data_IF_337102556259
#
_entry.id   IF_337102556259
#
_cell.length_a   1.000
_cell.length_b   1.000
_cell.length_c   1.000
_cell.angle_alpha   90.00
_cell.angle_beta   90.00
_cell.angle_gamma   90.00
#
_symmetry.space_group_name_H-M   'P 1'
#
loop_
_entity.id
_entity.type
_entity.pdbx_description
1 polymer ?
#
# COMPACT_ATOMS: atom_id res chain seq x y z
N UNK A 1 -17.23 -7.18 0.58
CA UNK A 1 -15.81 -7.53 0.77
C UNK A 1 -15.50 -8.23 -0.39
N UNK A 2 -14.81 -8.55 -1.24
CA UNK A 2 -14.61 -9.37 -2.37
C UNK A 2 -13.72 -10.50 -2.17
N UNK A 3 -13.45 -11.41 -2.83
CA UNK A 3 -13.05 -13.18 -2.33
C UNK A 3 -11.62 -12.63 -2.52
N UNK A 4 -11.15 -11.65 -3.38
CA UNK A 4 -9.69 -11.70 -3.28
C UNK A 4 -8.80 -10.70 -2.38
N UNK A 5 -9.69 -9.89 -1.80
CA UNK A 5 -9.57 -9.16 -0.09
C UNK A 5 -9.66 -10.41 0.88
N UNK A 6 -10.37 -11.31 1.16
CA UNK A 6 -10.40 -12.36 2.30
C UNK A 6 -8.84 -13.40 2.35
N UNK A 7 -8.79 -13.42 0.68
CA UNK A 7 -7.13 -13.96 0.76
C UNK A 7 -6.40 -13.30 1.20
N UNK A 8 -6.25 -11.80 0.74
CA UNK A 8 -5.04 -11.25 1.30
C UNK A 8 -5.52 -11.11 3.16
N UNK A 9 -6.75 -10.86 3.93
CA UNK A 9 -6.86 -10.81 5.10
C UNK A 9 -6.60 -12.11 5.56
N UNK A 10 -6.60 -12.97 4.99
CA UNK A 10 -5.95 -14.39 6.14
C UNK A 10 -4.87 -14.20 5.78
N UNK A 11 -4.18 -14.34 4.63
CA UNK A 11 -2.65 -14.44 4.34
C UNK A 11 -1.76 -13.25 5.55
N UNK A 12 -2.24 -12.20 5.56
CA UNK A 12 -1.64 -11.07 6.56
C UNK A 12 -1.81 -10.40 7.33
N UNK A 13 -3.52 -10.82 8.23
CA UNK A 13 -3.60 -10.60 9.47
C UNK A 13 -3.68 -11.59 10.13
N UNK A 14 -3.56 -11.64 11.50
CA UNK A 14 -4.18 -12.39 12.35
C UNK A 14 -5.69 -12.18 13.44
N UNK A 15 -6.40 -12.83 13.81
CA UNK A 15 -7.66 -12.96 14.17
C UNK A 15 -7.96 -11.45 15.11
N UNK A 16 -6.88 -11.15 15.57
CA UNK A 16 -6.94 -9.97 16.64
C UNK A 16 -7.11 -8.01 15.54
N UNK A 17 -6.03 -8.70 14.63
CA UNK A 17 -6.10 -7.51 13.47
C UNK A 17 -6.89 -7.37 12.64
N UNK A 18 -7.76 -8.54 12.29
CA UNK A 18 -9.47 -8.73 11.57
C UNK A 18 -10.49 -8.03 12.19
N UNK A 19 -10.40 -8.24 13.40
CA UNK A 19 -11.39 -7.55 14.49
C UNK A 19 -11.04 -5.90 14.19
N UNK A 20 -10.00 -5.56 14.46
CA UNK A 20 -9.31 -4.29 14.49
C UNK A 20 -9.76 -4.09 13.32
N UNK A 21 -9.37 -4.33 11.81
CA UNK A 21 -9.59 -4.10 10.51
C UNK A 21 -10.84 -3.31 10.29
N UNK A 22 -11.93 -4.47 10.63
CA UNK A 22 -13.70 -4.07 10.68
C UNK A 22 -13.84 -2.66 11.02
N UNK A 23 -13.05 -2.37 12.39
CA UNK A 23 -13.63 -1.09 13.38
C UNK A 23 -12.91 -0.15 12.16
N UNK A 24 -11.60 -0.02 12.25
CA UNK A 24 -11.19 0.56 11.17
C UNK A 24 -11.99 1.02 9.79
N UNK A 25 -11.93 0.05 8.97
CA UNK A 25 -13.37 0.57 7.61
C UNK A 25 -14.40 0.88 8.18
N UNK A 26 -15.12 0.97 9.11
CA UNK A 26 -16.25 1.80 9.69
C UNK A 26 -16.10 2.84 9.70
N UNK A 27 -14.57 3.01 10.33
CA UNK A 27 -13.97 4.76 10.41
C UNK A 27 -13.93 5.64 9.10
N UNK A 28 -13.53 4.75 8.11
CA UNK A 28 -13.23 5.17 6.88
C UNK A 28 -14.54 4.79 6.17
N UNK A 29 -15.39 4.48 6.42
CA UNK A 29 -16.63 4.71 5.92
C UNK A 29 -17.20 5.41 6.08
N UNK A 30 -17.09 6.00 7.75
CA UNK A 30 -18.24 7.06 7.91
C UNK A 30 -18.24 7.69 8.96
N UNK A 31 -16.82 8.33 8.97
CA UNK A 31 -16.22 9.51 9.49
C UNK A 31 -14.96 10.46 9.10
N UNK A 32 -15.62 10.88 7.37
CA UNK A 32 -15.05 11.19 6.83
C UNK A 32 -14.58 12.89 7.28
N UNK A 33 -13.35 13.27 7.03
CA UNK A 33 -12.34 15.05 7.31
C UNK A 33 -12.51 14.69 9.01
N UNK A 34 -12.70 13.56 9.47
CA UNK A 34 -12.38 13.47 11.19
C UNK A 34 -11.41 13.04 11.64
N UNK A 35 -10.75 14.26 12.07
CA UNK A 35 -9.50 14.01 12.16
C UNK A 35 -9.10 13.05 13.80
N UNK A 36 -10.26 12.88 15.22
CA UNK A 36 -10.59 12.52 15.77
C UNK A 36 -10.43 11.04 15.61
N UNK A 37 -11.35 10.47 15.19
CA UNK A 37 -11.67 9.32 14.35
C UNK A 37 -10.06 8.11 14.02
N UNK A 38 -10.04 9.55 12.94
CA UNK A 38 -9.25 8.89 11.96
C UNK A 38 -7.66 8.56 12.57
N UNK A 39 -7.53 9.50 13.87
CA UNK A 39 -6.19 8.74 14.54
C UNK A 39 -6.16 7.45 15.03
N UNK A 40 -7.29 6.80 14.73
CA UNK A 40 -7.29 5.47 15.43
C UNK A 40 -6.74 4.61 14.25
N UNK A 41 -7.20 4.90 12.81
CA UNK A 41 -6.79 4.02 11.89
C UNK A 41 -4.83 4.71 11.39
N UNK A 42 -4.49 5.98 11.80
CA UNK A 42 -3.17 6.38 11.88
C UNK A 42 -2.33 5.79 12.73
N UNK A 43 -2.63 5.33 14.42
CA UNK A 43 -2.28 4.63 15.26
C UNK A 43 -1.97 3.70 15.01
N UNK A 44 -2.76 2.55 14.22
CA UNK A 44 -2.51 0.99 14.02
C UNK A 44 -1.68 1.23 12.40
N UNK A 45 -1.72 2.31 11.54
CA UNK A 45 -0.52 2.25 10.25
C UNK A 45 0.64 2.60 10.92
N UNK A 46 1.38 3.24 12.38
CA UNK A 46 2.01 3.52 13.35
C UNK A 46 2.63 2.34 13.79
N UNK A 47 1.84 1.76 14.32
CA UNK A 47 2.12 0.65 14.96
C UNK A 47 2.89 -0.81 13.88
N UNK A 48 2.63 -0.60 12.90
CA UNK A 48 3.08 -1.68 11.59
C UNK A 48 4.97 -1.24 11.38
N UNK A 49 5.44 -0.17 11.79
CA UNK A 49 6.62 0.87 11.82
C UNK A 49 6.95 1.40 10.13
N UNK A 50 7.82 1.76 9.96
CA UNK A 50 8.22 2.10 8.08
C UNK A 50 7.71 3.27 8.60
N UNK A 51 7.92 3.92 7.81
CA UNK A 51 7.82 5.57 7.19
C UNK A 51 6.44 5.02 6.32
N UNK A 52 4.90 5.33 7.21
CA UNK A 52 3.08 5.15 5.85
C UNK A 52 2.57 6.38 6.13
N UNK A 53 1.68 6.20 5.66
CA UNK A 53 0.55 6.72 5.71
C UNK A 53 0.28 8.06 6.75
N UNK A 54 0.49 7.51 7.87
CA UNK A 54 0.57 8.35 9.43
C UNK A 54 1.17 9.68 9.21
N UNK A 55 2.63 9.24 8.22
CA UNK A 55 3.98 10.21 8.58
C UNK A 55 3.81 11.20 7.57
N UNK A 56 2.67 10.93 6.40
CA UNK A 56 2.40 11.88 5.09
C UNK A 56 1.50 12.93 5.37
N UNK A 57 1.60 14.02 5.37
CA UNK A 57 0.82 15.28 5.31
C UNK A 57 -0.58 14.84 4.45
N UNK A 58 -1.51 15.46 5.42
CA UNK A 58 -2.53 15.54 4.88
C UNK A 58 -2.74 16.19 3.52
N UNK A 59 -2.37 17.33 3.31
CA UNK A 59 -2.42 18.13 1.63
C UNK A 59 -1.10 17.71 0.66
N UNK A 60 -2.04 17.09 -0.23
CA UNK A 60 -1.41 16.46 -1.87
C UNK A 60 -0.53 17.16 -1.87
N UNK A 61 -0.64 18.69 -1.81
CA UNK A 61 -0.13 19.56 -2.52
C UNK A 61 1.47 19.60 -1.83
N UNK A 62 1.47 19.54 -0.68
CA UNK A 62 2.85 19.63 -0.05
C UNK A 62 3.54 18.33 -0.49
N UNK A 63 4.69 18.30 -0.90
CA UNK A 63 4.98 17.03 -1.32
C UNK A 63 6.86 17.50 -0.61
N UNK A 64 6.52 16.30 1.02
CA UNK A 64 7.98 16.48 1.56
C UNK A 64 8.90 15.51 1.01
N UNK A 65 8.10 14.41 -0.23
CA UNK A 65 9.44 13.48 -0.50
C UNK A 65 10.12 13.99 -1.38
N UNK A 66 10.75 15.20 -2.34
CA UNK A 66 11.33 15.49 -2.72
C UNK A 66 12.57 14.98 -3.01
N UNK A 67 13.47 15.00 -1.40
CA UNK A 67 15.07 14.95 -1.43
C UNK A 67 14.99 13.18 -0.84
N UNK A 68 13.64 12.15 -1.43
CA UNK A 68 13.90 10.73 -1.30
C UNK A 68 14.22 10.29 -2.39
N UNK A 69 14.41 10.86 -3.75
CA UNK A 69 14.56 10.65 -4.82
C UNK A 69 13.82 9.19 -6.00
N UNK A 70 14.50 8.35 -5.79
CA UNK A 70 14.09 7.23 -6.14
C UNK A 70 12.78 6.42 -5.63
N UNK A 71 12.74 7.01 -4.52
CA UNK A 71 11.55 6.37 -3.05
C UNK A 71 10.64 7.93 -3.29
N UNK A 72 10.67 8.87 -3.91
CA UNK A 72 9.56 9.48 -4.33
C UNK A 72 8.32 9.28 -4.31
N UNK A 73 7.96 8.32 -5.30
CA UNK A 73 6.51 7.48 -5.78
C UNK A 73 6.26 6.92 -5.36
N UNK A 74 7.30 5.71 -4.00
CA UNK A 74 7.45 5.08 -3.10
C UNK A 74 6.33 5.63 -1.85
N UNK A 75 6.73 6.93 -1.61
CA UNK A 75 6.07 7.71 -0.41
C UNK A 75 4.80 8.52 -0.62
N UNK A 76 5.07 8.97 -1.58
CA UNK A 76 3.81 9.91 -2.55
C UNK A 76 2.91 9.33 -2.71
N UNK A 77 2.96 7.81 -3.06
CA UNK A 77 1.77 7.21 -3.57
C UNK A 77 0.95 6.77 -2.23
N UNK A 78 1.78 6.43 -0.97
CA UNK A 78 1.05 5.84 0.49
C UNK A 78 0.51 7.65 0.96
N UNK A 79 0.83 8.92 0.52
CA UNK A 79 0.14 10.21 1.04
C UNK A 79 -1.30 10.26 -0.13
N UNK A 80 -1.07 10.02 -0.98
CA UNK A 80 -2.31 9.82 -2.18
C UNK A 80 -3.61 9.15 -1.07
N UNK A 81 -3.29 7.83 -1.00
CA UNK A 81 -4.12 6.82 -0.18
C UNK A 81 -4.62 7.31 1.25
N UNK A 82 -3.25 8.07 1.79
CA UNK A 82 -4.30 8.77 3.30
C UNK A 82 -5.01 9.97 2.95
N UNK A 83 -5.09 10.84 2.22
CA UNK A 83 -5.67 11.53 1.14
C UNK A 83 -6.65 11.23 1.41
N UNK A 84 -7.09 10.45 0.42
CA UNK A 84 -7.79 9.79 0.02
C UNK A 84 -8.92 8.92 0.70
N UNK A 85 -8.50 8.20 2.17
CA UNK A 85 -9.35 7.80 3.15
C UNK A 85 -9.88 8.99 4.01
N UNK A 86 -9.17 9.83 4.02
CA UNK A 86 -9.52 11.54 5.11
C UNK A 86 -10.53 11.60 4.61
N UNK A 87 -10.55 12.01 3.09
CA UNK A 87 -11.86 12.36 2.47
C UNK A 87 -13.06 11.83 1.61
N UNK A 88 -12.62 10.51 2.49
CA UNK A 88 -13.92 9.70 1.44
C UNK A 88 -14.34 9.42 0.14
N UNK A 89 -12.92 9.25 -0.58
CA UNK A 89 -12.52 8.78 -2.17
C UNK A 89 -13.07 7.50 -1.79
N UNK A 90 -13.51 6.76 -2.98
CA UNK A 90 -13.60 5.96 -3.58
C UNK A 90 -12.50 4.62 -3.02
N UNK A 91 -12.96 3.34 -2.53
CA UNK A 91 -12.20 2.66 -2.16
C UNK A 91 -10.56 2.39 -3.37
N UNK A 92 -11.39 2.06 -4.19
CA UNK A 92 -10.47 2.11 -5.51
C UNK A 92 -9.80 3.03 -5.75
N UNK A 93 -9.47 4.26 -4.95
CA UNK A 93 -8.60 4.95 -5.28
C UNK A 93 -7.13 4.41 -4.18
N UNK A 94 -7.83 4.56 -2.95
CA UNK A 94 -7.23 4.16 -1.71
C UNK A 94 -6.39 2.63 -2.04
N UNK A 95 -6.45 1.59 -3.15
CA UNK A 95 -6.31 0.29 -3.36
C UNK A 95 -5.43 0.46 -4.78
N UNK A 96 -5.62 1.77 -5.61
CA UNK A 96 -4.58 1.83 -7.04
C UNK A 96 -2.85 2.56 -6.27
N UNK A 97 -3.75 3.53 -5.14
CA UNK A 97 -2.65 4.39 -4.25
C UNK A 97 -1.48 3.44 -3.28
N UNK A 98 -2.10 2.78 -2.84
CA UNK A 98 -1.39 1.43 -2.44
C UNK A 98 -0.78 0.17 -3.09
N UNK A 99 -1.19 0.35 -4.13
CA UNK A 99 -0.74 -0.98 -5.30
C UNK A 99 0.29 -0.21 -5.70
N UNK A 100 0.35 1.05 -6.45
CA UNK A 100 1.61 2.12 -6.62
C UNK A 100 2.84 2.32 -5.53
N UNK A 101 2.70 1.93 -4.12
CA UNK A 101 3.34 1.81 -3.47
C UNK A 101 4.43 0.81 -3.57
N UNK A 102 3.56 -0.45 -3.60
CA UNK A 102 4.61 -2.01 -4.42
C UNK A 102 5.05 -2.05 -5.56
N UNK A 103 4.62 -1.57 -6.12
CA UNK A 103 5.03 -1.41 -7.40
C UNK A 103 5.56 -0.96 -7.98
N UNK A 104 6.52 0.58 -7.22
CA UNK A 104 7.53 1.27 -6.83
C UNK A 104 8.77 0.53 -6.37
N UNK A 105 8.40 -0.05 -5.14
CA UNK A 105 9.39 -0.75 -4.36
C UNK A 105 10.00 -1.93 -4.88
N UNK A 106 9.59 -2.94 -5.80
CA UNK A 106 9.52 -3.52 -6.79
C UNK A 106 10.54 -3.26 -7.88
N UNK A 107 10.11 -2.00 -8.82
CA UNK A 107 10.98 -1.65 -9.57
C UNK A 107 12.47 -1.21 -9.36
N UNK A 108 12.51 -0.56 -7.80
CA UNK A 108 13.61 0.05 -7.14
C UNK A 108 14.54 -1.41 -7.19
N UNK A 109 13.88 -2.79 -6.29
CA UNK A 109 14.48 -3.72 -6.19
C UNK A 109 15.04 -4.33 -7.37
N UNK A 110 14.19 -4.74 -8.51
CA UNK A 110 14.47 -4.99 -9.61
C UNK A 110 16.15 -4.17 -10.25
N UNK A 111 16.00 -3.22 -10.01
CA UNK A 111 17.11 -1.68 -10.49
C UNK A 111 18.20 -2.28 -9.89
N UNK A 112 18.29 -2.45 -8.68
CA UNK A 112 18.85 -2.55 -8.30
C UNK A 112 20.10 -4.03 -8.35
N UNK A 113 19.00 -4.68 -8.75
CA UNK A 113 19.28 -6.38 -8.85
C UNK A 113 19.57 -6.62 -10.69
N UNK A 114 19.56 -5.66 -11.24
CA UNK A 114 19.59 -5.85 -12.79
C UNK A 114 20.89 -4.94 -13.58
N UNK A 115 21.49 -5.50 -14.39
CA UNK A 115 22.02 -4.78 -15.41
C UNK A 115 21.73 -4.06 -16.58
N UNK A 116 20.35 -4.48 -16.47
CA UNK A 116 20.23 -3.72 -17.55
C UNK A 116 18.71 -3.19 -17.01
N UNK A 117 18.60 -2.05 -16.35
CA UNK A 117 17.43 -1.08 -15.31
C UNK A 117 16.47 -0.40 -16.57
N UNK A 118 17.08 -0.13 -17.73
CA UNK A 118 15.43 0.16 -18.11
C UNK A 118 14.51 -0.86 -18.67
N UNK A 119 14.96 -2.09 -19.47
CA UNK A 119 14.23 -3.11 -19.89
C UNK A 119 13.80 -3.77 -19.04
N UNK A 120 13.88 -3.67 -17.45
CA UNK A 120 13.39 -4.39 -16.31
C UNK A 120 12.05 -3.24 -15.99
N UNK A 121 12.40 -2.31 -15.94
CA UNK A 121 11.42 -1.08 -15.22
C UNK A 121 10.09 -0.96 -16.09
N UNK A 122 9.91 -1.28 -17.72
CA UNK A 122 8.79 -1.54 -18.56
C UNK A 122 8.13 -2.73 -18.50
N UNK A 123 8.68 -3.18 -17.84
CA UNK A 123 7.87 -5.02 -17.68
C UNK A 123 7.03 -4.99 -16.61
N UNK A 124 5.63 -5.86 -16.85
CA UNK A 124 4.80 -5.66 -15.91
C UNK A 124 4.87 -6.28 -14.49
N UNK A 125 4.23 -5.54 -13.69
CA UNK A 125 4.56 -6.07 -12.52
C UNK A 125 4.62 -7.73 -11.97
N UNK A 126 3.95 -8.17 -12.39
CA UNK A 126 4.29 -9.79 -12.55
C UNK A 126 5.27 -10.66 -12.65
N UNK A 127 5.75 -10.08 -14.15
CA UNK A 127 6.78 -10.07 -14.74
C UNK A 127 8.33 -10.28 -13.40
N UNK A 128 8.27 -8.91 -13.15
CA UNK A 128 8.99 -8.41 -12.48
C UNK A 128 9.45 -8.90 -10.81
N UNK A 129 8.08 -9.61 -10.43
CA UNK A 129 8.12 -10.87 -8.72
C UNK A 129 8.42 -11.97 -10.00
N UNK A 130 8.39 -12.31 -10.69
CA UNK A 130 8.99 -13.39 -11.24
C UNK A 130 10.47 -13.44 -11.30
N UNK A 131 10.90 -12.54 -11.84
CA UNK A 131 12.42 -12.08 -11.92
C UNK A 131 13.15 -12.25 -10.66
N UNK A 132 12.24 -11.78 -9.55
CA UNK A 132 13.24 -11.36 -8.15
C UNK A 132 13.03 -12.80 -7.57
N UNK A 133 12.02 -13.55 -8.08
CA UNK A 133 11.61 -14.90 -7.08
C UNK A 133 13.03 -16.01 -7.68
N UNK A 134 12.90 -15.99 -8.97
CA UNK A 134 14.23 -17.20 -10.16
C UNK A 134 15.41 -15.97 -9.44
N UNK A 135 15.93 -15.02 -8.95
CA UNK A 135 16.94 -14.67 -8.51
C UNK A 135 17.34 -14.93 -6.61
N UNK A 136 16.08 -15.19 -6.31
CA UNK A 136 16.13 -15.79 -5.35
C UNK A 136 16.16 -14.54 -4.35
N UNK A 137 16.23 -13.08 -4.59
CA UNK A 137 15.62 -11.86 -4.23
C UNK A 137 14.56 -12.00 -3.20
N UNK A 138 13.76 -12.33 -3.25
CA UNK A 138 12.03 -12.70 -2.62
C UNK A 138 11.90 -14.01 -2.24
N UNK A 139 11.71 -14.13 -0.96
CA UNK A 139 11.27 -15.62 -0.40
C UNK A 139 9.62 -16.05 -1.70
N UNK A 140 9.24 -16.99 -1.78
CA UNK A 140 8.50 -17.47 -2.33
C UNK A 140 6.97 -17.13 -1.40
N UNK A 141 7.37 -17.17 -0.54
CA UNK A 141 5.94 -16.65 0.67
C UNK A 141 5.49 -15.21 0.58
N UNK A 142 6.40 -14.55 0.26
CA UNK A 142 6.56 -12.99 0.10
C UNK A 142 6.17 -12.79 -1.73
N UNK A 143 6.73 -13.43 -2.40
CA UNK A 143 6.29 -13.36 -3.95
C UNK A 143 4.39 -13.83 -3.93
N UNK A 144 4.00 -14.86 -2.95
CA UNK A 144 2.58 -15.46 -3.21
C UNK A 144 1.62 -14.01 -2.48
N UNK A 145 2.43 -13.89 -1.34
CA UNK A 145 1.28 -12.57 -0.65
C UNK A 145 1.32 -10.79 -1.96
N UNK A 146 2.21 -10.68 -2.86
CA UNK A 146 2.51 -10.03 -3.57
C UNK A 146 1.33 -10.23 -4.76
N UNK A 147 1.72 -11.31 -4.95
CA UNK A 147 1.10 -11.62 -6.10
C UNK A 147 -0.35 -11.45 -5.79
N UNK A 148 -1.17 -11.89 -4.69
CA UNK A 148 -2.47 -11.80 -4.55
C UNK A 148 -2.68 -10.10 -4.18
N UNK A 149 -1.73 -9.17 -3.70
CA UNK A 149 -1.72 -8.04 -4.00
C UNK A 149 -2.19 -7.52 -5.21
N UNK A 150 -1.36 -8.16 -6.41
CA UNK A 150 -1.23 -7.78 -7.54
C UNK A 150 -2.55 -7.77 -8.38
N UNK A 151 -3.30 -8.94 -8.04
CA UNK A 151 -4.68 -8.94 -8.43
C UNK A 151 -5.66 -8.00 -7.89
N UNK A 152 -5.57 -7.75 -7.50
CA UNK A 152 -6.71 -6.87 -6.86
C UNK A 152 -6.29 -5.12 -7.29
N UNK A 153 -4.64 -5.43 -7.04
CA UNK A 153 -4.64 -4.12 -7.73
C UNK A 153 -4.83 -4.35 -8.95
N UNK A 154 -4.72 -4.90 -10.09
CA UNK A 154 -5.21 -5.06 -11.51
C UNK A 154 -6.36 -5.03 -11.65
N UNK A 155 -7.81 -5.57 -11.15
CA UNK A 155 -8.90 -5.10 -11.03
C UNK A 155 -9.06 -3.50 -10.75
N UNK A 156 -8.39 -2.85 -9.75
CA UNK A 156 -8.72 -1.70 -9.38
C UNK A 156 -8.12 -0.77 -10.35
N UNK A 157 -7.31 -0.67 -11.06
CA UNK A 157 -6.62 -0.37 -12.35
C UNK A 157 -7.35 -0.62 -13.61
N UNK A 158 -7.86 -1.64 -13.59
CA UNK A 158 -8.79 -1.76 -15.11
C UNK A 158 -10.20 -1.72 -14.96
N UNK A 159 -10.90 -1.12 -13.96
CA UNK A 159 -11.98 -1.52 -13.96
C UNK A 159 -12.92 0.20 -14.47
N UNK A 160 -13.17 -0.28 -15.58
CA UNK A 160 -13.90 0.38 -16.45
C UNK A 160 -15.42 1.15 -16.57
N UNK A 161 -15.79 0.39 -15.48
CA UNK A 161 -17.64 0.49 -15.40
C UNK A 161 -17.69 1.77 -14.79
N UNK A 162 -17.75 3.24 -14.99
CA UNK A 162 -18.46 4.14 -14.30
C UNK A 162 -19.61 3.99 -14.02
N UNK A 163 -20.29 3.48 -14.30
CA UNK A 163 -22.39 3.24 -14.20
C UNK A 163 -22.13 2.03 -13.36
N UNK A 164 -21.45 1.15 -12.52
CA UNK A 164 -21.81 0.32 -11.58
C UNK A 164 -21.32 0.58 -10.94
N UNK A 165 -20.82 1.50 -9.74
CA UNK A 165 -19.95 2.60 -9.19
C UNK A 165 -19.95 1.83 -7.33
N UNK A 166 -19.76 0.77 -7.23
CA UNK A 166 -19.63 -0.19 -6.25
C UNK A 166 -18.49 -1.57 -6.51
N UNK A 167 -17.88 -1.09 -7.40
CA UNK A 167 -16.97 -2.52 -7.52
C UNK A 167 -15.95 -3.14 -6.15
N UNK A 168 -15.97 -2.17 -5.45
CA UNK A 168 -15.02 -2.08 -4.14
C UNK A 168 -15.43 -1.28 -2.92
N UNK A 169 -15.61 -2.31 -1.98
CA UNK A 169 -16.15 -1.45 -0.55
C UNK A 169 -14.73 -1.28 0.33
N UNK A 170 -14.97 -0.38 1.34
CA UNK A 170 -14.36 0.25 2.17
C UNK A 170 -13.42 -0.69 2.89
N UNK A 171 -13.97 -1.65 2.81
CA UNK A 171 -13.24 -2.70 3.92
C UNK A 171 -12.02 -3.42 2.58
N UNK A 172 -12.04 -3.50 1.76
CA UNK A 172 -11.39 -3.58 0.53
C UNK A 172 -10.10 -2.73 0.67
N UNK A 173 -10.42 -1.79 0.38
CA UNK A 173 -9.19 -0.23 0.56
C UNK A 173 -8.54 -0.27 2.15
N UNK A 174 -9.36 -0.51 3.02
CA UNK A 174 -8.54 -0.45 4.49
C UNK A 174 -7.20 -1.68 4.52
N UNK A 175 -8.55 -3.23 4.09
CA UNK A 175 -7.32 -4.09 3.93
C UNK A 175 -6.06 -4.02 3.73
N UNK A 176 -6.29 -4.07 1.87
CA UNK A 176 -5.23 -3.44 0.88
C UNK A 176 -4.39 -2.59 1.42
N UNK A 177 -4.89 -1.61 1.70
CA UNK A 177 -3.90 -0.65 2.59
C UNK A 177 -2.77 -1.16 3.50
N UNK A 178 -3.60 -1.75 4.78
CA UNK A 178 -2.54 -2.17 5.64
C UNK A 178 -2.15 -3.29 4.55
N UNK A 179 -2.27 -4.05 3.84
CA UNK A 179 -1.84 -5.50 3.66
C UNK A 179 -0.44 -5.04 2.95
N UNK A 180 -0.92 -3.41 1.80
CA UNK A 180 1.04 -3.02 1.05
C UNK A 180 1.38 -2.57 2.45
N UNK A 181 1.28 -2.23 3.47
CA UNK A 181 1.86 -1.59 4.63
C UNK A 181 3.39 -2.44 4.97
N UNK A 182 2.35 -3.66 5.55
CA UNK A 182 3.57 -4.93 6.19
C UNK A 182 4.13 -5.26 5.15
N UNK A 183 3.88 -5.39 3.88
CA UNK A 183 4.40 -6.09 2.83
C UNK A 183 5.80 -5.14 2.52
N UNK A 184 5.05 -3.53 2.10
CA UNK A 184 6.22 -2.41 1.89
C UNK A 184 7.34 -2.63 2.85
N UNK A 185 6.86 -2.80 3.83
CA UNK A 185 8.15 -2.91 5.27
C UNK A 185 9.24 -3.78 4.91
N UNK A 186 8.58 -4.83 4.54
CA UNK A 186 9.57 -5.92 4.18
C UNK A 186 10.49 -5.89 2.96
N UNK A 187 9.63 -5.32 1.97
CA UNK A 187 10.33 -4.50 0.85
C UNK A 187 11.40 -3.56 1.15
N UNK A 188 10.79 -3.03 2.16
CA UNK A 188 12.36 -1.85 2.54
C UNK A 188 13.17 -2.29 3.01
N UNK A 189 12.88 -3.36 3.77
CA UNK A 189 14.35 -4.25 4.60
C UNK A 189 14.64 -4.80 3.85
N UNK A 190 14.90 -5.73 2.96
CA UNK A 190 15.36 -6.60 1.72
C UNK A 190 16.02 -5.29 0.87
N UNK A 191 15.64 -3.70 0.78
CA UNK A 191 16.30 -2.62 0.06
C UNK A 191 17.45 -1.54 0.72
N UNK A 192 17.64 -2.23 2.00
CA UNK A 192 18.46 -1.86 3.04
C UNK A 192 17.68 -0.32 3.51
N UNK A 193 16.64 0.36 3.29
CA UNK A 193 16.19 1.45 3.46
C UNK A 193 16.32 2.15 4.22
N UNK A 194 16.61 3.36 5.01
CA UNK A 194 17.21 3.73 6.61
C UNK A 194 15.33 4.08 6.92
N UNK A 195 14.49 3.98 5.99
CA UNK A 195 13.13 3.86 7.11
C UNK A 195 12.03 2.87 7.58
N UNK A 196 13.11 2.00 6.99
CA UNK A 196 12.33 0.22 7.33
C UNK A 196 12.53 0.34 9.16
N UNK A 197 11.17 0.00 9.56
CA UNK A 197 11.34 -0.70 10.88
C UNK A 197 11.56 0.79 12.09
N UNK A 198 11.92 2.02 11.24
CA UNK A 198 11.19 3.57 11.97
C UNK A 198 9.75 3.62 12.37
N UNK A 199 9.84 4.36 13.35
CA UNK A 199 8.52 5.20 13.79
C UNK A 199 8.57 6.75 13.75
N UNK A 200 7.90 7.22 13.33
CA UNK A 200 7.62 8.77 13.44
C UNK A 200 6.75 9.54 13.87
N UNK A 201 6.18 10.45 13.68
CA UNK A 201 5.21 11.43 14.53
C UNK A 201 4.17 11.45 13.55
N UNK A 202 3.03 10.95 13.99
CA UNK A 202 1.61 11.24 13.38
C UNK A 202 1.53 12.74 12.86
N UNK A 203 1.78 12.98 11.63
CA UNK A 203 1.04 14.15 10.68
C UNK A 203 -0.11 14.16 10.37
N UNK A 204 -1.03 15.64 11.26
CA UNK A 204 -2.23 15.98 11.01
C UNK A 204 -2.29 17.19 10.12
N UNK A 205 -0.99 17.55 9.83
CA UNK A 205 -0.57 19.03 9.27
C UNK A 205 -0.35 18.42 7.53
#
# INVERSE_FOLDING_TARGET
>A
MRKETEIILKDNFNYQEIILLNELANIYRSKIRNTIYHEKIWKYDQSLKGLGGYACPLNVIVNPFNQFNEYRNVLRSLQYARSDMYIGSRARFVITDSGLHIESLIKILVSKNSKLKFIKNTRMLGKNISFLSDKNILEYKLCYKIKHLTNLYNLAKHDTDHKNNITFDYDDGIIFYFACRKIGNELLKILDHHTYNKSYKISFK
#
